data_IF_678232511014
#
_entry.id   IF_678232511014
#
_cell.length_a   1.000
_cell.length_b   1.000
_cell.length_c   1.000
_cell.angle_alpha   90.00
_cell.angle_beta   90.00
_cell.angle_gamma   90.00
#
_symmetry.space_group_name_H-M   'P 1'
#
loop_
_entity.id
_entity.type
_entity.pdbx_description
1 polymer ?
#
# COMPACT_ATOMS: atom_id res chain seq x y z
N UNK A 1 -22.89 1.21 -9.36
CA UNK A 1 -21.47 0.41 -8.39
C UNK A 1 -21.87 -1.18 -8.73
N UNK A 2 -21.27 -1.75 -9.96
CA UNK A 2 -20.64 -3.13 -10.21
C UNK A 2 -19.68 -3.88 -8.94
N UNK A 3 -20.55 -4.48 -7.93
CA UNK A 3 -20.40 -5.64 -6.96
C UNK A 3 -19.38 -6.52 -7.62
N UNK A 4 -18.21 -6.69 -7.70
CA UNK A 4 -16.90 -7.54 -7.59
C UNK A 4 -17.64 -8.39 -6.54
N UNK A 5 -18.42 -9.55 -6.03
CA UNK A 5 -18.01 -10.22 -5.14
C UNK A 5 -17.00 -11.58 -5.82
N UNK A 6 -15.78 -11.83 -5.04
CA UNK A 6 -14.71 -12.47 -5.55
C UNK A 6 -15.25 -13.49 -4.14
N UNK A 7 -15.41 -14.66 -3.89
CA UNK A 7 -15.31 -15.76 -3.22
C UNK A 7 -14.70 -16.95 -3.55
N UNK A 8 -13.93 -16.99 -2.19
CA UNK A 8 -12.91 -18.13 -2.82
C UNK A 8 -12.81 -19.22 -1.32
N UNK A 9 -12.96 -20.24 -1.90
CA UNK A 9 -13.34 -21.40 -0.62
C UNK A 9 -11.91 -22.53 -0.52
N UNK A 10 -12.19 -22.99 1.02
CA UNK A 10 -11.15 -24.13 1.20
C UNK A 10 -11.91 -25.18 1.46
N UNK A 11 -11.39 -27.06 0.57
CA UNK A 11 -11.84 -27.41 0.10
C UNK A 11 -12.46 -28.57 1.63
N UNK A 12 -11.76 -28.60 2.71
CA UNK A 12 -12.08 -29.60 3.65
C UNK A 12 -13.23 -29.21 4.62
N UNK A 13 -13.87 -27.83 4.10
CA UNK A 13 -14.14 -27.11 5.33
C UNK A 13 -15.78 -26.82 4.87
N UNK A 14 -16.20 -26.96 2.91
CA UNK A 14 -17.06 -26.23 2.16
C UNK A 14 -17.62 -27.19 1.10
N UNK A 15 -17.48 -28.15 1.33
CA UNK A 15 -18.53 -28.65 0.45
C UNK A 15 -20.00 -29.09 0.27
N UNK A 16 -20.36 -28.54 1.70
CA UNK A 16 -22.19 -28.50 1.73
C UNK A 16 -22.18 -26.32 1.54
N UNK A 17 -21.39 -25.61 1.32
CA UNK A 17 -21.28 -24.50 1.01
C UNK A 17 -21.39 -24.19 -0.09
N UNK A 18 -20.09 -24.73 -0.76
CA UNK A 18 -20.10 -24.43 -2.00
C UNK A 18 -21.21 -25.14 -2.82
N UNK A 19 -22.02 -26.47 -2.77
CA UNK A 19 -22.73 -26.79 -3.14
C UNK A 19 -24.40 -25.84 -3.47
N UNK A 20 -24.53 -25.25 -1.78
CA UNK A 20 -25.34 -24.08 -1.73
C UNK A 20 -25.21 -22.88 -2.68
N UNK A 21 -23.97 -22.56 -2.99
CA UNK A 21 -23.73 -21.32 -3.53
C UNK A 21 -23.68 -21.80 -5.14
N UNK A 22 -23.47 -23.16 -5.65
CA UNK A 22 -23.51 -22.94 -7.52
C UNK A 22 -24.54 -23.14 -7.21
N UNK A 23 -25.61 -24.07 -6.31
CA UNK A 23 -27.26 -23.88 -6.58
C UNK A 23 -28.59 -22.73 -6.58
N UNK A 24 -26.95 -21.83 -6.02
CA UNK A 24 -27.89 -20.12 -6.29
C UNK A 24 -27.53 -19.29 -7.17
N UNK A 25 -27.10 -20.31 -8.24
CA UNK A 25 -26.39 -19.21 -9.83
C UNK A 25 -25.29 -18.11 -9.34
N UNK A 26 -24.38 -18.05 -8.42
CA UNK A 26 -23.49 -17.06 -7.94
C UNK A 26 -22.26 -17.61 -8.84
N UNK A 27 -22.46 -16.16 -9.96
CA UNK A 27 -21.14 -16.25 -10.50
C UNK A 27 -19.50 -15.69 -9.57
N UNK A 28 -18.57 -16.02 -10.38
CA UNK A 28 -17.76 -15.77 -9.64
C UNK A 28 -16.85 -16.18 -8.33
N UNK A 29 -17.02 -17.68 -8.00
CA UNK A 29 -16.72 -18.39 -7.29
C UNK A 29 -15.70 -19.29 -7.52
N UNK A 30 -14.53 -19.11 -7.02
CA UNK A 30 -12.55 -20.18 -7.43
C UNK A 30 -12.87 -20.99 -6.50
N UNK A 31 -12.82 -22.15 -6.18
CA UNK A 31 -12.28 -23.07 -4.88
C UNK A 31 -11.37 -23.36 -5.10
N UNK A 32 -10.14 -24.11 -4.42
CA UNK A 32 -8.61 -23.98 -4.42
C UNK A 32 -8.12 -25.30 -3.57
N UNK A 33 -7.19 -25.68 -4.03
CA UNK A 33 -6.66 -27.55 -3.75
C UNK A 33 -5.70 -27.02 -2.35
N UNK A 34 -4.87 -26.04 -2.36
CA UNK A 34 -3.84 -26.25 -1.14
C UNK A 34 -3.85 -24.63 -0.11
N UNK A 35 -3.20 -25.05 1.10
CA UNK A 35 -4.04 -24.35 2.20
C UNK A 35 -3.05 -22.73 1.99
N UNK A 36 -3.79 -21.84 2.26
CA UNK A 36 -4.00 -20.61 2.04
C UNK A 36 -3.46 -19.78 3.56
N UNK A 37 -2.35 -18.62 3.72
CA UNK A 37 -2.44 -17.94 4.42
C UNK A 37 -3.44 -16.86 4.83
N UNK A 38 -4.39 -16.40 4.24
CA UNK A 38 -5.43 -15.64 4.42
C UNK A 38 -6.70 -16.35 3.66
N UNK A 39 -7.95 -16.44 4.45
CA UNK A 39 -9.07 -17.06 4.02
C UNK A 39 -9.55 -15.16 3.25
N UNK A 40 -10.76 -16.01 2.20
CA UNK A 40 -11.32 -15.23 1.46
C UNK A 40 -12.27 -14.20 2.53
N UNK A 41 -12.25 -12.75 2.32
CA UNK A 41 -13.26 -12.29 3.10
C UNK A 41 -14.33 -11.60 2.11
N UNK A 42 -15.57 -11.46 2.63
CA UNK A 42 -16.74 -11.13 2.16
C UNK A 42 -17.50 -9.71 2.57
N UNK A 43 -18.02 -9.14 1.57
CA UNK A 43 -18.50 -7.40 2.02
C UNK A 43 -17.33 -6.47 1.38
N UNK A 44 -16.48 -6.45 1.44
CA UNK A 44 -15.24 -5.73 0.95
C UNK A 44 -15.49 -4.54 -0.20
N UNK A 45 -15.60 -3.36 0.27
CA UNK A 45 -15.28 -2.23 -1.13
C UNK A 45 -13.97 -2.45 -2.15
N UNK A 46 -14.26 -2.35 -3.03
CA UNK A 46 -12.79 -2.30 -3.85
C UNK A 46 -12.90 -1.45 -4.50
N UNK A 47 -11.86 -0.14 -4.83
CA UNK A 47 -12.08 0.72 -5.34
C UNK A 47 -10.35 0.41 -6.39
N UNK A 48 -10.68 0.45 -7.98
CA UNK A 48 -9.75 0.33 -8.60
C UNK A 48 -8.61 1.91 -8.91
N UNK A 49 -7.63 2.58 -8.48
CA UNK A 49 -6.72 3.22 -8.65
C UNK A 49 -5.96 3.63 -9.62
N UNK A 50 -6.31 4.44 -10.94
CA UNK A 50 -5.23 4.58 -11.92
C UNK A 50 -4.83 5.91 -11.79
N UNK A 51 -3.25 5.13 -12.14
CA UNK A 51 -2.04 6.17 -12.14
C UNK A 51 -1.91 6.51 -10.58
N UNK A 52 -0.99 7.49 -10.37
CA UNK A 52 0.03 7.90 -9.34
C UNK A 52 -0.95 8.98 -8.42
N UNK A 53 -1.43 10.27 -9.62
CA UNK A 53 -2.97 10.58 -9.13
C UNK A 53 -3.56 10.20 -8.17
N UNK A 54 -4.12 9.15 -8.79
CA UNK A 54 -5.27 8.69 -7.85
C UNK A 54 -4.99 8.01 -6.62
N UNK A 55 -3.73 7.09 -7.04
CA UNK A 55 -3.04 6.57 -5.36
C UNK A 55 -2.92 7.06 -4.55
N UNK A 56 -1.97 7.92 -4.85
CA UNK A 56 -0.84 8.74 -4.14
C UNK A 56 -2.18 9.46 -3.49
N UNK A 57 -2.92 9.92 -4.11
CA UNK A 57 -4.02 11.18 -3.34
C UNK A 57 -4.84 10.16 -2.32
N UNK A 58 -5.28 8.81 -2.45
CA UNK A 58 -6.01 8.07 -1.63
C UNK A 58 -5.40 7.60 -0.54
N UNK A 59 -4.03 7.54 -0.80
CA UNK A 59 -2.82 7.18 0.20
C UNK A 59 -2.98 7.85 1.27
N UNK A 60 -2.57 8.86 0.33
CA UNK A 60 -2.33 10.51 1.56
C UNK A 60 -3.17 10.84 2.08
N UNK A 61 -4.52 11.22 1.87
CA UNK A 61 -5.88 11.21 2.19
C UNK A 61 -6.00 10.32 3.89
N UNK A 62 -6.10 8.80 3.46
CA UNK A 62 -6.10 7.73 4.32
C UNK A 62 -5.31 8.15 5.36
N UNK A 63 -4.59 8.42 5.45
CA UNK A 63 -2.76 8.61 5.85
C UNK A 63 -3.10 9.76 7.05
N UNK A 64 -3.56 10.81 6.62
CA UNK A 64 -4.18 11.98 7.33
C UNK A 64 -5.08 11.72 8.04
N UNK A 65 -6.27 11.54 8.07
CA UNK A 65 -7.04 10.58 8.92
C UNK A 65 -6.94 9.41 9.81
N UNK A 66 -5.58 8.83 9.93
CA UNK A 66 -5.82 7.61 10.44
C UNK A 66 -6.02 7.74 12.12
N UNK A 67 -5.81 7.22 13.07
CA UNK A 67 -6.32 7.29 14.11
C UNK A 67 -5.32 6.25 14.75
N UNK A 68 -5.28 4.70 14.99
CA UNK A 68 -4.76 4.28 15.59
C UNK A 68 -3.27 3.46 14.62
N UNK A 69 -3.42 3.04 13.65
CA UNK A 69 -2.12 2.71 13.27
C UNK A 69 -1.93 2.63 11.97
N UNK A 70 -0.45 2.93 11.16
CA UNK A 70 -0.35 3.15 9.48
C UNK A 70 1.13 1.85 9.92
N UNK A 71 0.78 0.99 8.94
CA UNK A 71 1.66 0.35 8.36
C UNK A 71 2.23 0.38 6.78
N UNK A 72 3.17 0.49 6.46
CA UNK A 72 3.94 0.82 5.11
C UNK A 72 4.65 -0.67 4.69
N UNK A 73 4.88 -0.64 3.28
CA UNK A 73 5.66 -1.86 2.90
C UNK A 73 6.17 -1.08 1.96
N UNK A 74 7.26 -0.66 0.91
CA UNK A 74 7.52 -0.44 -0.06
C UNK A 74 9.08 -0.62 -0.26
N UNK A 75 9.13 -0.74 -1.33
CA UNK A 75 10.23 -1.45 -2.62
C UNK A 75 11.13 0.05 -2.40
N UNK A 76 10.93 1.04 -2.54
CA UNK A 76 11.22 2.75 -2.44
C UNK A 76 10.10 3.05 -2.09
N UNK A 77 10.70 3.84 -0.69
CA UNK A 77 10.73 5.35 -0.19
C UNK A 77 10.87 6.38 -0.61
N UNK A 78 10.33 7.51 -1.02
CA UNK A 78 11.10 8.88 -1.35
C UNK A 78 10.18 9.80 0.27
N UNK A 79 10.75 10.30 0.95
CA UNK A 79 10.41 10.91 2.26
C UNK A 79 9.33 12.07 1.68
N UNK A 80 10.22 12.67 0.83
CA UNK A 80 10.08 14.11 0.58
C UNK A 80 8.77 13.96 -0.38
N UNK A 81 8.23 13.44 -0.89
CA UNK A 81 7.25 13.02 -1.81
C UNK A 81 6.07 13.46 -1.32
N UNK A 82 5.47 14.41 -2.53
CA UNK A 82 4.28 15.09 -1.96
C UNK A 82 2.63 13.93 -2.50
N UNK A 83 2.26 13.78 -1.67
CA UNK A 83 0.86 12.85 -1.50
C UNK A 83 -0.45 13.63 -2.21
N UNK A 84 -0.45 14.49 -1.20
CA UNK A 84 -1.74 15.52 -0.85
C UNK A 84 -1.39 16.87 -1.95
N UNK A 85 -1.58 17.01 -3.40
CA UNK A 85 -0.91 18.00 -4.15
C UNK A 85 -2.30 19.09 -3.93
N UNK A 86 -2.12 20.23 -3.15
CA UNK A 86 -3.05 21.59 -2.98
C UNK A 86 -3.00 22.40 -4.23
N UNK A 87 -4.07 22.57 -5.32
CA UNK A 87 -4.60 23.58 -6.27
C UNK A 87 -3.77 23.38 -7.64
N UNK A 88 -3.70 24.27 -8.33
CA UNK A 88 -2.99 24.11 -9.83
C UNK A 88 -1.33 23.63 -10.08
N UNK A 89 -0.52 24.26 -8.53
CA UNK A 89 0.98 23.92 -8.89
C UNK A 89 1.37 22.88 -8.30
N UNK A 90 2.04 21.73 -9.23
CA UNK A 90 2.58 20.15 -8.72
C UNK A 90 3.38 20.38 -7.66
N UNK A 91 4.03 21.41 -7.42
CA UNK A 91 4.67 21.11 -6.16
C UNK A 91 4.29 22.00 -5.17
N UNK A 92 2.85 22.13 -4.98
CA UNK A 92 2.23 22.80 -3.81
C UNK A 92 1.63 21.04 -3.21
N UNK A 93 1.58 21.11 -1.84
CA UNK A 93 1.40 20.06 -1.04
C UNK A 93 1.61 19.49 0.37
N UNK A 94 1.23 18.59 0.97
CA UNK A 94 1.73 17.53 2.05
C UNK A 94 2.91 16.64 1.87
N UNK A 95 4.05 16.63 1.97
CA UNK A 95 5.25 15.32 1.99
C UNK A 95 4.66 14.11 2.71
N UNK A 96 5.05 12.83 2.28
CA UNK A 96 4.56 11.90 3.02
C UNK A 96 5.28 12.20 4.56
N UNK A 97 6.64 12.49 4.86
CA UNK A 97 7.18 13.09 6.10
C UNK A 97 6.18 13.78 6.96
N UNK A 98 5.85 14.94 6.47
CA UNK A 98 5.28 15.82 7.29
C UNK A 98 3.70 15.09 7.63
N UNK A 99 3.35 14.18 6.60
CA UNK A 99 2.05 13.41 7.10
C UNK A 99 2.09 12.35 8.38
N UNK A 100 3.44 11.66 8.10
CA UNK A 100 3.47 10.79 8.85
C UNK A 100 3.88 11.14 10.27
N UNK A 101 4.55 12.46 10.51
CA UNK A 101 5.29 12.85 11.38
C UNK A 101 4.06 13.41 12.22
N UNK A 102 3.25 14.12 11.42
CA UNK A 102 1.94 14.68 12.40
C UNK A 102 0.83 13.51 12.90
N UNK A 103 0.87 12.49 12.60
CA UNK A 103 0.14 10.84 13.02
C UNK A 103 0.70 10.76 13.63
N UNK A 104 2.46 10.69 13.98
CA UNK A 104 2.77 10.10 15.26
C UNK A 104 2.95 11.38 16.23
N UNK A 105 2.85 12.57 16.37
CA UNK A 105 2.74 13.37 17.42
C UNK A 105 1.08 13.34 17.53
N UNK A 106 0.43 12.73 17.13
CA UNK A 106 -1.08 12.77 17.59
C UNK A 106 -1.22 11.25 18.01
N UNK A 107 -0.17 9.97 17.85
CA UNK A 107 -0.03 9.37 18.62
C UNK A 107 -0.30 7.94 18.21
N UNK A 108 -0.80 8.21 16.79
CA UNK A 108 -0.48 7.02 15.62
C UNK A 108 0.92 6.04 15.62
N UNK A 109 0.27 4.48 15.94
CA UNK A 109 2.01 3.78 15.51
C UNK A 109 2.22 4.08 14.13
N UNK A 110 3.35 3.60 14.30
CA UNK A 110 3.44 4.00 12.16
C UNK A 110 4.29 3.36 12.54
N UNK A 111 4.47 2.02 11.14
CA UNK A 111 5.34 1.24 11.53
C UNK A 111 5.70 0.97 9.72
N UNK A 112 6.83 0.86 9.40
CA UNK A 112 7.60 1.02 8.22
C UNK A 112 8.63 -0.14 8.07
N UNK A 113 8.43 -1.07 6.69
CA UNK A 113 9.55 -2.26 6.80
C UNK A 113 9.85 -1.37 4.82
N UNK A 114 11.55 -0.91 4.45
CA UNK A 114 12.00 -0.96 3.59
C UNK A 114 12.83 -1.90 2.75
N UNK A 115 12.98 -2.23 1.67
CA UNK A 115 14.02 -3.11 0.97
C UNK A 115 15.47 -2.11 0.95
N UNK A 116 16.32 -2.90 1.37
CA UNK A 116 17.64 -2.45 1.44
C UNK A 116 18.77 -2.84 0.16
N UNK A 117 18.87 -2.31 -0.47
CA UNK A 117 19.69 -3.16 -1.76
C UNK A 117 20.92 -3.49 -1.68
N UNK A 118 21.70 -4.44 -1.68
CA UNK A 118 23.02 -5.12 -1.37
C UNK A 118 23.95 -3.71 -2.43
N UNK A 119 24.03 -3.75 -3.20
CA UNK A 119 24.57 -2.93 -4.17
C UNK A 119 24.76 -1.20 -4.15
N UNK A 120 26.00 -1.43 -3.69
CA UNK A 120 26.69 0.59 -3.76
C UNK A 120 26.17 1.48 -4.43
N UNK A 121 25.65 1.00 -5.98
CA UNK A 121 25.25 2.15 -7.21
C UNK A 121 24.00 2.06 -7.24
N UNK A 122 23.35 1.60 -6.15
CA UNK A 122 21.32 0.95 -6.06
C UNK A 122 21.18 2.64 -6.03
N UNK A 123 19.94 2.75 -6.65
CA UNK A 123 19.00 4.01 -6.30
C UNK A 123 18.04 3.74 -5.15
N UNK A 124 18.54 2.55 -4.79
CA UNK A 124 17.15 1.74 -3.77
C UNK A 124 18.45 2.31 -2.24
N UNK A 125 18.32 3.18 -1.75
CA UNK A 125 19.17 3.68 -0.44
C UNK A 125 18.41 3.39 0.69
N UNK A 126 18.03 1.74 1.03
CA UNK A 126 16.87 2.19 2.28
C UNK A 126 16.87 2.89 3.38
N UNK A 127 18.46 2.39 4.21
CA UNK A 127 18.98 3.01 5.47
C UNK A 127 19.03 4.19 5.46
N UNK A 128 19.50 5.03 4.23
CA UNK A 128 19.20 7.08 3.70
C UNK A 128 18.05 7.09 4.34
N UNK A 129 17.12 6.35 3.93
CA UNK A 129 15.68 7.30 3.58
C UNK A 129 14.91 6.28 5.04
N UNK A 130 15.37 5.57 5.67
CA UNK A 130 14.97 5.29 7.35
C UNK A 130 15.22 6.32 8.01
N UNK A 131 16.56 6.94 7.85
CA UNK A 131 16.99 7.56 8.46
C UNK A 131 16.26 9.09 8.47
N UNK A 132 16.08 9.54 7.18
CA UNK A 132 14.82 10.81 8.06
C UNK A 132 13.63 10.55 7.51
N UNK A 133 13.35 9.32 7.79
CA UNK A 133 12.32 8.88 8.56
C UNK A 133 11.62 8.71 10.01
N UNK A 134 12.97 7.97 10.60
CA UNK A 134 13.39 8.23 11.99
C UNK A 134 13.85 9.30 12.51
N UNK A 135 13.45 10.52 12.20
CA UNK A 135 14.48 11.51 13.03
C UNK A 135 13.68 12.07 13.72
N UNK A 136 12.38 11.65 13.91
CA UNK A 136 11.46 11.90 15.22
C UNK A 136 11.00 10.34 15.53
N UNK A 137 11.48 10.29 16.69
CA UNK A 137 11.34 9.21 17.53
C UNK A 137 9.91 8.21 17.64
N UNK A 138 8.80 8.89 16.69
CA UNK A 138 7.59 8.50 16.35
C UNK A 138 7.58 7.64 15.13
N UNK A 139 7.85 7.31 14.84
CA UNK A 139 8.14 6.42 13.13
C UNK A 139 9.32 5.14 13.23
N UNK A 140 8.48 3.97 13.36
CA UNK A 140 9.59 2.78 13.45
C UNK A 140 9.61 2.24 12.22
N UNK A 141 11.21 2.05 11.54
CA UNK A 141 11.26 1.74 10.26
C UNK A 141 12.35 0.63 10.21
N UNK A 142 12.24 -0.48 9.41
CA UNK A 142 13.07 -1.04 9.53
C UNK A 142 13.30 -1.91 7.97
N UNK A 143 14.38 -1.56 7.88
CA UNK A 143 15.10 -1.69 6.93
C UNK A 143 15.41 -3.10 6.17
N UNK A 144 15.00 -4.16 5.21
CA UNK A 144 15.39 -5.46 5.28
C UNK A 144 16.25 -5.64 3.89
N UNK A 145 17.61 -6.67 4.38
CA UNK A 145 18.54 -6.77 3.54
C UNK A 145 18.37 -7.82 2.95
N UNK A 146 17.92 -8.69 1.42
CA UNK A 146 17.75 -10.16 0.98
C UNK A 146 19.18 -9.99 0.24
N UNK A 147 19.21 -11.74 0.57
CA UNK A 147 20.21 -12.06 -0.78
C UNK A 147 20.37 -11.59 -2.12
N UNK A 148 21.72 -11.70 -2.58
CA UNK A 148 21.29 -11.01 -4.53
C UNK A 148 20.90 -12.09 -5.16
N UNK A 149 20.03 -11.27 -5.86
CA UNK A 149 18.93 -11.20 -6.76
C UNK A 149 17.66 -11.13 -5.93
N UNK A 150 17.56 -11.14 -5.06
CA UNK A 150 16.11 -11.01 -4.25
C UNK A 150 15.92 -9.32 -3.92
N UNK A 151 14.54 -8.89 -4.02
CA UNK A 151 14.03 -8.31 -2.90
C UNK A 151 12.15 -8.41 -2.13
N UNK A 152 12.23 -7.02 -1.21
CA UNK A 152 11.03 -7.37 -0.96
C UNK A 152 10.18 -5.98 -2.10
N UNK A 153 9.34 -6.53 -2.70
CA UNK A 153 9.15 -5.70 -3.86
C UNK A 153 7.17 -5.32 -3.80
N UNK A 154 6.75 -5.89 -2.45
CA UNK A 154 5.44 -5.53 -2.16
C UNK A 154 5.19 -4.28 -2.07
N UNK A 155 4.35 -3.13 -2.66
CA UNK A 155 3.91 -1.92 -2.17
C UNK A 155 2.73 -1.56 -1.46
N UNK A 156 2.72 -1.83 -0.03
CA UNK A 156 0.97 -1.60 0.64
C UNK A 156 1.45 -1.03 1.90
N UNK A 157 0.08 -0.45 1.81
CA UNK A 157 -0.16 1.04 2.61
C UNK A 157 -1.46 0.71 3.58
N UNK A 158 -1.38 -0.04 4.95
CA UNK A 158 -2.24 -0.86 5.74
C UNK A 158 -2.72 0.95 7.06
N UNK A 159 -4.09 1.38 7.01
CA UNK A 159 -4.41 2.23 7.46
C UNK A 159 -5.48 1.89 8.67
N UNK A 160 -5.37 1.54 10.18
CA UNK A 160 -6.29 1.42 11.57
C UNK A 160 -6.73 -0.06 11.58
N UNK A 161 -6.00 -0.71 10.73
CA UNK A 161 -6.35 -1.83 10.00
C UNK A 161 -8.26 -2.51 9.61
N UNK A 162 -8.30 -1.23 8.71
CA UNK A 162 -9.50 -1.52 8.53
C UNK A 162 -9.63 -0.82 6.58
N UNK A 163 -9.00 0.29 6.31
CA UNK A 163 -8.07 0.33 4.95
C UNK A 163 -6.83 -0.25 4.53
N UNK A 164 -6.76 -1.00 3.28
CA UNK A 164 -5.31 -1.45 2.95
C UNK A 164 -5.67 -1.63 1.38
N UNK A 165 -4.47 -0.53 0.66
CA UNK A 165 -3.43 -0.43 -0.54
C UNK A 165 -2.76 -0.96 -0.85
N UNK A 166 -3.45 -1.85 -2.46
CA UNK A 166 -1.76 -2.79 -2.47
C UNK A 166 -1.97 -2.51 -4.06
N UNK A 167 -0.70 -2.84 -5.17
CA UNK A 167 -0.71 -2.11 -6.14
C UNK A 167 1.14 -2.84 -6.93
N UNK A 168 1.02 -1.47 -7.49
CA UNK A 168 2.17 -1.58 -8.27
C UNK A 168 3.30 0.22 -8.24
N UNK A 169 2.88 0.84 -7.91
CA UNK A 169 2.85 2.31 -7.10
C UNK A 169 3.83 2.43 -5.89
N UNK A 170 4.80 2.40 -5.96
CA UNK A 170 5.78 2.99 -5.10
C UNK A 170 5.44 4.49 -4.52
N UNK A 171 5.80 4.65 -2.87
CA UNK A 171 5.59 6.20 -2.43
C UNK A 171 7.11 6.70 -2.65
N UNK A 172 7.57 6.95 -4.21
CA UNK A 172 8.54 6.93 -4.68
C UNK A 172 8.81 8.21 -5.56
N UNK A 173 9.35 9.40 -6.06
CA UNK A 173 9.66 10.11 -6.85
C UNK A 173 9.80 9.55 -8.41
N UNK A 174 8.92 10.26 -9.66
CA UNK A 174 8.94 9.47 -11.10
C UNK A 174 7.20 8.49 -10.64
N UNK A 175 6.90 8.04 -9.90
CA UNK A 175 5.15 7.27 -9.44
C UNK A 175 4.39 8.11 -9.78
N UNK A 176 4.26 9.54 -9.69
CA UNK A 176 2.92 10.30 -9.88
C UNK A 176 3.03 10.70 -11.04
N UNK A 177 2.23 10.69 -11.75
CA UNK A 177 1.51 11.22 -13.04
C UNK A 177 -0.32 11.00 -12.65
N UNK A 178 -0.43 11.56 -14.15
CA UNK A 178 -2.12 12.06 -14.20
C UNK A 178 -2.32 10.99 -15.67
N UNK A 179 -3.84 10.92 -15.79
CA UNK A 179 -4.16 9.92 -17.17
C UNK A 179 -3.94 10.63 -18.35
N UNK A 180 -3.50 11.70 -18.48
CA UNK A 180 -2.62 12.54 -19.72
C UNK A 180 -1.75 12.18 -20.04
N UNK A 181 -0.98 11.44 -19.26
CA UNK A 181 1.01 11.22 -19.73
C UNK A 181 1.75 12.41 -20.08
N UNK A 182 1.94 13.34 -19.34
CA UNK A 182 1.91 14.14 -19.64
C UNK A 182 3.90 14.28 -20.05
N UNK A 183 3.95 14.94 -21.52
CA UNK A 183 5.60 15.24 -21.51
C UNK A 183 5.87 16.50 -21.44
N UNK A 184 6.78 16.89 -20.81
CA UNK A 184 7.58 18.14 -20.93
C UNK A 184 8.74 18.02 -21.83
N UNK A 185 8.13 18.65 -22.66
CA UNK A 185 8.84 18.89 -24.03
C UNK A 185 10.11 20.34 -23.84
#
# INVERSE_FOLDING_TARGET
>A
MKKLIVRVFHKKQDEKIVRKIEEKGSKGVFVREKPVFCVPSNGNRVKGLIDGEEAMKAIGESIDEAKESIYITDWRIDPEIILIRRGVHWLKGKTLKEILEKKGEEGVSIKIIIYESPFFMDVVKGEKKRNILEEKEKIECYCHKWMMGYSQHEKTVVVDHKIGFLGGIDLAQGRWDTRRHFIEV
#
